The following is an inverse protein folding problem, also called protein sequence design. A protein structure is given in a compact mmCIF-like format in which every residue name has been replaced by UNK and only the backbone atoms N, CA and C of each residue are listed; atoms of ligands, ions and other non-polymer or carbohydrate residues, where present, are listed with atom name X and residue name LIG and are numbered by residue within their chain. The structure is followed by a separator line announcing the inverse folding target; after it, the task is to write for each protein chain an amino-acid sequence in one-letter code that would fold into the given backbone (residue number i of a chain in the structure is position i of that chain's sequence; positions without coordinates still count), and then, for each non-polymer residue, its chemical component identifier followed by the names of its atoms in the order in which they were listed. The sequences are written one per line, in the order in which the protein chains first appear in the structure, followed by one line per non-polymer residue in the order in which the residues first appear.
data_IF_725073005319
#
_entry.id   IF_725073005319
#
_cell.length_a   1.000
_cell.length_b   1.000
_cell.length_c   1.000
_cell.angle_alpha   90.00
_cell.angle_beta   90.00
_cell.angle_gamma   90.00
#
_symmetry.space_group_name_H-M   'P 1'
#
loop_
_entity.id
_entity.type
_entity.pdbx_description
1 polymer ?
#
# COMPACT_ATOMS: atom_id res chain seq x y z
N UNK A 1 2.61 -25.30 19.66
CA UNK A 1 2.32 -24.47 18.62
C UNK A 1 2.38 -22.58 18.86
N UNK A 2 3.11 -22.26 18.65
CA UNK A 2 3.38 -20.31 19.04
C UNK A 2 3.12 -19.78 17.83
N UNK A 3 1.67 -19.51 17.81
CA UNK A 3 1.20 -17.90 16.51
C UNK A 3 2.42 -17.25 16.66
N UNK A 4 2.96 -17.61 15.87
CA UNK A 4 4.26 -16.00 15.32
C UNK A 4 3.06 -14.99 14.40
N UNK A 5 3.13 -14.11 14.39
CA UNK A 5 2.64 -12.73 13.65
C UNK A 5 3.05 -11.92 13.90
N UNK A 6 3.85 -11.35 12.96
CA UNK A 6 4.72 -9.91 12.94
C UNK A 6 4.40 -9.17 12.63
N UNK A 7 3.77 -8.11 13.17
CA UNK A 7 2.95 -7.17 12.66
C UNK A 7 3.50 -6.88 10.97
N UNK A 8 3.17 -6.77 9.89
CA UNK A 8 2.96 -7.50 8.86
C UNK A 8 3.32 -5.80 7.80
N UNK A 9 4.33 -5.25 7.31
CA UNK A 9 4.22 -3.61 6.94
C UNK A 9 4.06 -3.97 5.40
N UNK A 10 2.95 -4.44 4.48
CA UNK A 10 2.51 -4.57 3.13
C UNK A 10 2.62 -3.25 2.07
N UNK A 11 3.77 -3.21 1.08
CA UNK A 11 4.07 -2.23 0.08
C UNK A 11 2.91 -2.30 -1.04
N UNK A 12 2.20 -1.80 -1.60
CA UNK A 12 1.38 -1.42 -2.62
C UNK A 12 1.78 -0.99 -3.88
N UNK A 13 1.83 -1.14 -4.79
CA UNK A 13 2.06 -0.70 -6.07
C UNK A 13 0.76 -0.28 -6.95
N UNK A 14 0.82 1.00 -7.08
CA UNK A 14 -0.45 1.84 -7.27
C UNK A 14 -0.99 1.81 -9.15
N UNK A 15 0.36 1.58 -9.87
CA UNK A 15 0.06 1.20 -11.31
C UNK A 15 0.01 0.17 -11.71
N UNK A 16 0.62 -1.50 -11.60
CA UNK A 16 0.50 -2.61 -12.35
C UNK A 16 -0.38 -3.16 -11.46
N UNK A 17 -0.43 -4.61 -11.84
CA UNK A 17 -1.37 -5.48 -11.29
C UNK A 17 -1.71 -5.52 -9.77
N UNK A 18 -1.41 -4.29 -9.36
CA UNK A 18 -2.15 -3.61 -7.53
C UNK A 18 -1.46 -5.23 -6.88
N UNK A 19 -0.57 -5.55 -6.84
CA UNK A 19 0.13 -6.77 -6.21
C UNK A 19 0.75 -6.22 -5.35
N UNK A 20 1.01 -7.14 -3.95
CA UNK A 20 1.33 -6.63 -2.65
C UNK A 20 3.05 -7.18 -2.51
N UNK A 21 3.95 -6.16 -1.69
CA UNK A 21 5.14 -6.79 -1.40
C UNK A 21 5.12 -7.07 0.03
N UNK A 22 4.97 -8.19 0.95
CA UNK A 22 4.97 -9.41 -0.01
C UNK A 22 4.09 -9.40 -0.83
N UNK A 23 4.10 -11.08 -1.43
CA UNK A 23 2.84 -11.44 -2.17
C UNK A 23 1.67 -12.08 -1.10
N UNK A 24 1.99 -12.62 0.16
CA UNK A 24 1.64 -13.41 0.89
C UNK A 24 1.96 -12.56 2.00
N UNK A 25 0.91 -13.25 2.92
CA UNK A 25 1.11 -12.50 4.33
C UNK A 25 2.25 -13.87 5.36
N UNK A 26 3.19 -13.19 5.86
CA UNK A 26 3.97 -14.37 6.19
C UNK A 26 3.55 -14.42 7.72
N UNK A 27 2.58 -15.82 7.51
CA UNK A 27 1.95 -16.51 8.71
C UNK A 27 2.51 -17.66 8.47
N UNK A 28 2.83 -17.99 9.73
CA UNK A 28 3.14 -20.13 9.75
C UNK A 28 1.94 -20.59 9.77
N UNK A 29 1.48 -21.41 8.76
CA UNK A 29 -0.26 -22.97 8.79
C UNK A 29 -0.58 -22.23 7.42
N UNK A 30 -1.08 -23.57 7.35
CA UNK A 30 -2.32 -23.35 6.06
C UNK A 30 -3.39 -22.77 6.55
N UNK A 31 -4.17 -21.80 5.33
CA UNK A 31 -5.02 -21.09 5.96
C UNK A 31 -6.65 -21.42 5.42
N UNK A 32 -6.61 -22.97 4.77
CA UNK A 32 -7.37 -23.80 4.70
C UNK A 32 -7.27 -24.87 5.59
N UNK A 33 -6.78 -25.34 6.21
CA UNK A 33 -6.47 -26.71 7.44
C UNK A 33 -6.33 -26.07 8.94
N UNK A 34 -5.48 -25.35 8.73
CA UNK A 34 -5.02 -25.34 10.21
C UNK A 34 -5.42 -23.85 10.64
N UNK A 35 -5.34 -22.93 9.92
CA UNK A 35 -5.49 -21.53 10.07
C UNK A 35 -6.62 -20.91 9.87
N UNK A 36 -7.67 -19.67 10.29
CA UNK A 36 -8.87 -18.84 9.72
C UNK A 36 -7.69 -17.55 10.18
N UNK A 37 -8.16 -16.95 8.59
CA UNK A 37 -7.58 -15.39 8.44
C UNK A 37 -8.79 -14.28 8.03
N UNK A 38 -9.09 -13.62 9.38
CA UNK A 38 -9.72 -12.82 9.00
C UNK A 38 -9.24 -11.10 9.14
N UNK A 39 -9.77 -10.51 8.34
CA UNK A 39 -9.21 -8.80 8.16
C UNK A 39 -10.99 -8.38 9.03
N UNK A 40 -10.20 -6.92 9.49
CA UNK A 40 -10.98 -6.19 10.61
C UNK A 40 -10.45 -5.10 10.48
N UNK A 41 -11.31 -4.16 9.56
CA UNK A 41 -11.03 -2.40 9.08
C UNK A 41 -11.74 -1.82 10.06
N UNK A 42 -10.53 -0.73 11.20
CA UNK A 42 -11.10 0.23 11.79
C UNK A 42 -11.81 1.68 11.70
N UNK A 43 -11.61 1.55 9.93
CA UNK A 43 -12.14 2.97 9.33
C UNK A 43 -12.40 2.52 7.78
N UNK A 44 -14.02 2.76 7.12
CA UNK A 44 -13.93 3.23 5.75
C UNK A 44 -14.35 1.89 5.37
N UNK A 45 -15.07 1.59 4.26
CA UNK A 45 -15.31 0.56 3.23
C UNK A 45 -14.40 -0.83 3.47
N UNK A 46 -14.53 -2.22 3.49
CA UNK A 46 -13.26 -3.04 3.13
C UNK A 46 -12.78 -2.98 1.70
N UNK A 47 -11.45 -2.54 1.75
CA UNK A 47 -10.63 -2.52 0.29
C UNK A 47 -10.19 -3.57 -0.52
N UNK A 48 -9.53 -4.38 0.87
CA UNK A 48 -8.79 -5.90 0.57
C UNK A 48 -9.69 -6.95 1.22
N UNK A 49 -9.34 -8.19 -0.10
CA UNK A 49 -10.00 -9.36 0.93
C UNK A 49 -8.60 -10.11 0.52
N UNK A 50 -8.89 -11.16 1.60
CA UNK A 50 -8.13 -12.83 1.55
C UNK A 50 -8.30 -14.11 0.58
N UNK A 51 -7.41 -14.07 0.05
CA UNK A 51 -7.19 -15.60 -1.16
C UNK A 51 -6.08 -16.34 -0.27
N UNK A 52 -6.67 -16.85 0.41
CA UNK A 52 -5.58 -18.19 1.76
C UNK A 52 -4.93 -16.41 2.38
N UNK A 53 -3.43 -16.40 2.27
CA UNK A 53 -2.78 -15.68 2.34
C UNK A 53 -2.23 -14.68 1.66
N UNK A 54 -3.01 -14.81 0.38
CA UNK A 54 -2.76 -13.37 -0.79
C UNK A 54 -3.93 -12.29 -0.08
N UNK A 55 -3.32 -10.89 0.06
CA UNK A 55 -4.22 -10.03 -0.21
C UNK A 55 -4.23 -9.55 -1.04
N UNK A 56 -5.71 -9.24 -1.32
CA UNK A 56 -6.34 -8.66 -2.63
C UNK A 56 -6.72 -7.65 -2.88
N UNK A 57 -6.88 -6.22 -3.61
CA UNK A 57 -7.85 -5.69 -3.43
C UNK A 57 -8.81 -5.62 -4.04
N UNK A 58 -10.20 -5.18 -3.55
CA UNK A 58 -11.45 -5.26 -3.86
C UNK A 58 -12.10 -4.68 -5.02
N UNK A 59 -11.16 -3.07 -5.25
CA UNK A 59 -11.27 -2.57 -5.85
C UNK A 59 -10.12 -1.20 -6.03
N UNK A 60 -9.73 -1.18 -7.25
CA UNK A 60 -8.84 -0.30 -8.12
C UNK A 60 -7.98 0.73 -6.67
N UNK A 61 -7.18 0.73 -6.27
CA UNK A 61 -6.48 1.93 -5.66
C UNK A 61 -6.28 3.22 -6.19
N UNK A 62 -6.75 4.15 -6.29
CA UNK A 62 -5.98 5.50 -6.97
C UNK A 62 -6.01 6.73 -5.85
N UNK A 63 -4.28 6.88 -5.59
CA UNK A 63 -3.67 7.31 -4.85
C UNK A 63 -4.15 8.88 -4.52
N UNK A 64 -3.71 9.62 -5.77
CA UNK A 64 -3.74 11.18 -6.56
C UNK A 64 -5.11 11.58 -5.97
N UNK A 65 -6.49 11.12 -6.30
CA UNK A 65 -7.49 10.99 -5.45
C UNK A 65 -8.45 11.26 -4.10
N UNK A 66 -7.59 9.63 -3.48
CA UNK A 66 -7.51 9.53 -2.07
C UNK A 66 -6.72 10.08 -0.92
N UNK A 67 -5.87 10.83 -1.65
CA UNK A 67 -4.72 11.31 -0.39
C UNK A 67 -3.94 9.75 0.40
N UNK A 68 -4.03 8.83 -0.28
CA UNK A 68 -3.94 7.82 0.97
C UNK A 68 -2.41 7.43 0.76
N UNK A 69 -1.61 7.47 1.44
CA UNK A 69 -0.50 7.38 1.88
C UNK A 69 -0.07 5.64 2.63
N UNK A 70 -0.94 5.74 3.79
CA UNK A 70 -1.33 3.96 4.04
C UNK A 70 -2.74 3.56 4.68
N UNK A 71 -2.97 2.27 4.27
CA UNK A 71 -4.06 1.75 5.11
C UNK A 71 -3.97 0.88 6.31
N UNK A 72 -4.38 0.90 7.09
CA UNK A 72 -4.57 0.05 8.65
C UNK A 72 -5.31 -0.60 8.85
N UNK A 73 -5.41 -1.98 8.91
CA UNK A 73 -6.54 -2.84 9.43
C UNK A 73 -5.84 -3.85 10.49
N UNK A 74 -6.67 -4.53 11.50
CA UNK A 74 -6.26 -5.58 11.75
C UNK A 74 -6.57 -6.92 11.36
N UNK A 75 -5.66 -8.03 11.67
CA UNK A 75 -5.49 -9.06 11.43
C UNK A 75 -5.78 -9.92 11.92
N UNK A 76 -7.00 -10.77 12.01
CA UNK A 76 -7.01 -11.60 13.24
C UNK A 76 -6.80 -13.18 12.46
N UNK A 77 -6.26 -13.92 13.80
CA UNK A 77 -5.57 -15.60 13.20
C UNK A 77 -5.70 -16.20 14.30
N UNK A 78 -7.14 -17.24 14.17
CA UNK A 78 -7.06 -18.32 14.45
C UNK A 78 -7.31 -19.85 14.23
N UNK A 79 -6.11 -20.38 15.11
CA UNK A 79 -5.95 -21.30 15.11
C UNK A 79 -6.97 -22.74 14.99
N UNK A 80 -7.44 -23.75 14.20
CA UNK A 80 -8.69 -24.33 14.38
C UNK A 80 -8.91 -25.35 15.35
N UNK A 81 -7.50 -25.99 15.35
CA UNK A 81 -7.21 -27.32 16.72
C UNK A 81 -7.31 -26.59 17.77
N UNK A 82 -7.06 -25.50 18.13
CA UNK A 82 -6.80 -24.76 19.42
C UNK A 82 -8.08 -23.60 19.92
N UNK A 83 -8.28 -23.17 18.86
CA UNK A 83 -9.42 -22.22 18.88
C UNK A 83 -8.41 -20.39 19.90
N UNK A 84 -6.99 -20.74 19.55
CA UNK A 84 -6.21 -20.08 19.91
C UNK A 84 -6.19 -18.68 18.81
N UNK A 85 -6.53 -17.70 19.54
CA UNK A 85 -6.90 -16.10 18.38
C UNK A 85 -5.60 -15.39 18.80
N UNK A 86 -5.00 -14.92 17.57
CA UNK A 86 -3.80 -13.52 17.39
C UNK A 86 -4.88 -12.46 16.71
N UNK A 87 -4.54 -11.45 17.57
CA UNK A 87 -4.65 -10.24 16.13
C UNK A 87 -3.71 -9.23 16.27
N UNK A 88 -3.37 -8.73 15.37
CA UNK A 88 -2.04 -7.93 14.74
C UNK A 88 -2.50 -6.71 13.79
N UNK A 89 -2.19 -5.74 14.45
CA UNK A 89 -2.25 -4.33 13.30
C UNK A 89 -1.30 -4.90 11.88
N UNK A 90 -2.06 -4.35 10.50
CA UNK A 90 -1.48 -4.57 9.52
C UNK A 90 -1.58 -3.44 8.70
N UNK A 91 -0.08 -2.65 8.31
CA UNK A 91 0.33 -1.62 7.82
C UNK A 91 0.39 -1.55 6.39
N UNK A 92 -0.43 -1.36 5.09
CA UNK A 92 -0.44 -1.12 3.84
C UNK A 92 -0.05 -0.49 3.68
N UNK A 93 1.07 0.43 2.94
CA UNK A 93 1.83 1.00 2.38
C UNK A 93 1.37 1.05 0.68
N UNK A 94 0.85 2.53 0.55
CA UNK A 94 0.69 2.73 -0.79
C UNK A 94 2.34 3.04 -1.44
N UNK A 95 2.43 2.43 -2.22
CA UNK A 95 4.09 3.25 -2.94
C UNK A 95 3.53 4.23 -3.86
N UNK A 96 4.15 5.10 -4.46
CA UNK A 96 3.83 5.80 -5.72
C UNK A 96 5.19 5.62 -6.90
N UNK A 97 5.47 4.84 -7.72
CA UNK A 97 5.56 5.06 -8.71
C UNK A 97 6.02 6.56 -9.39
N UNK A 98 6.83 7.39 -9.84
CA UNK A 98 6.44 9.27 -10.28
C UNK A 98 5.59 8.87 -11.57
N UNK A 99 4.51 8.66 -11.64
CA UNK A 99 3.68 8.25 -12.35
C UNK A 99 2.98 10.16 -13.23
N UNK A 100 3.42 11.04 -12.80
CA UNK A 100 2.86 12.40 -13.46
C UNK A 100 4.45 12.80 -14.39
N UNK A 101 4.89 12.21 -15.18
CA UNK A 101 6.04 13.03 -15.53
C UNK A 101 5.48 14.94 -15.76
N UNK A 102 6.62 15.50 -15.52
CA UNK A 102 5.86 17.18 -15.47
C UNK A 102 6.13 17.05 -17.04
N UNK A 103 4.42 18.10 -16.94
CA UNK A 103 4.42 18.31 -18.48
C UNK A 103 4.53 19.67 -18.67
N UNK A 104 5.33 20.13 -19.84
CA UNK A 104 5.94 21.30 -20.35
C UNK A 104 4.66 22.28 -20.67
N UNK A 105 4.07 23.00 -20.30
CA UNK A 105 3.02 23.99 -20.44
C UNK A 105 3.90 24.79 -21.40
N UNK A 106 3.50 25.23 -22.74
CA UNK A 106 3.70 26.21 -23.92
C UNK A 106 4.82 26.56 -24.35
N UNK A 107 5.05 25.07 -25.02
CA UNK A 107 6.26 24.47 -25.70
C UNK A 107 5.71 25.01 -27.39
N UNK A 108 6.93 25.20 -27.68
CA UNK A 108 8.28 26.01 -27.24
C UNK A 108 8.45 27.24 -26.18
N UNK A 109 9.15 27.24 -25.28
CA UNK A 109 9.20 28.51 -24.27
C UNK A 109 10.13 29.33 -25.34
N UNK A 110 9.53 30.32 -25.95
CA UNK A 110 10.30 31.83 -26.39
C UNK A 110 10.45 32.52 -25.54
N UNK A 111 11.56 33.44 -25.00
CA UNK A 111 11.70 34.55 -24.51
C UNK A 111 12.86 35.08 -25.05
N UNK A 112 12.87 36.58 -24.65
CA UNK A 112 13.90 37.65 -25.24
C UNK A 112 14.63 38.11 -24.22
N UNK A 113 16.09 37.72 -23.83
CA UNK A 113 16.84 38.68 -22.87
C UNK A 113 17.30 39.72 -23.29
N UNK A 114 17.53 40.83 -22.86
CA UNK A 114 18.53 41.80 -22.84
C UNK A 114 19.93 41.74 -22.27
N UNK A 115 20.70 42.13 -23.32
CA UNK A 115 22.13 42.15 -23.10
C UNK A 115 22.52 43.02 -21.44
N UNK A 116 21.99 43.52 -21.48
CA UNK A 116 22.26 44.13 -20.13
C UNK A 116 21.36 43.74 -18.56
N UNK A 117 20.71 42.20 -19.19
CA UNK A 117 20.16 42.04 -17.97
C UNK A 117 21.63 41.70 -16.58
N UNK A 118 21.05 41.85 -15.58
CA UNK A 118 22.14 41.77 -14.59
C UNK A 118 21.90 40.29 -14.30
N UNK A 119 23.08 39.57 -13.93
CA UNK A 119 23.21 38.47 -13.25
C UNK A 119 22.86 38.48 -12.00
N UNK A 120 21.69 37.35 -11.36
CA UNK A 120 21.63 38.21 -10.11
C UNK A 120 22.95 37.25 -9.06
N UNK A 121 23.45 38.08 -8.52
CA UNK A 121 24.72 37.25 -7.89
C UNK A 121 23.76 37.33 -6.22
N UNK A 122 24.01 36.56 -5.54
CA UNK A 122 23.74 36.36 -4.05
C UNK A 122 24.91 36.79 -3.89
N UNK A 123 25.17 37.61 -2.73
CA UNK A 123 26.37 37.48 -1.81
C UNK A 123 25.95 37.18 -0.93
#
# INVERSE_FOLDING_TARGET
MLLKINGSNVSLDSRNSQETTPREIPITGDPFTQIQLDLMFTKGEPMFILNGKKLQLLKPLDRDRNNLSHIVFQLACTVRNTNKKRTVPVIVRVTDVNDNPPVFMNTPYQTTVSEVTYIFLLF
#
